data_IF_490702155753
#
_entry.id   IF_490702155753
#
_cell.length_a   1.000
_cell.length_b   1.000
_cell.length_c   1.000
_cell.angle_alpha   90.00
_cell.angle_beta   90.00
_cell.angle_gamma   90.00
#
_symmetry.space_group_name_H-M   'P 1'
#
loop_
_entity.id
_entity.type
_entity.pdbx_description
1 polymer ?
#
# COMPACT_ATOMS: atom_id res chain seq x y z
N UNK A 1 -28.93 -11.96 6.17
CA UNK A 1 -27.53 -12.31 5.40
C UNK A 1 -26.43 -12.39 5.93
N UNK A 2 -26.04 -13.46 6.43
CA UNK A 2 -24.69 -13.46 7.41
C UNK A 2 -23.51 -12.44 6.79
N UNK A 3 -23.24 -11.93 7.65
CA UNK A 3 -22.39 -10.42 7.32
C UNK A 3 -20.72 -11.77 8.18
N UNK A 4 -19.41 -11.30 7.17
CA UNK A 4 -18.26 -11.61 7.64
C UNK A 4 -17.22 -10.90 7.78
N UNK A 5 -16.48 -10.68 8.29
CA UNK A 5 -15.02 -9.61 7.99
C UNK A 5 -13.95 -10.75 7.57
N UNK A 6 -13.19 -10.86 6.61
CA UNK A 6 -12.65 -11.32 5.89
C UNK A 6 -11.53 -10.59 5.25
N UNK A 7 -10.03 -11.39 4.93
CA UNK A 7 -9.18 -10.77 4.27
C UNK A 7 -9.20 -10.82 2.65
N UNK A 8 -9.36 -9.66 2.35
CA UNK A 8 -8.95 -9.75 0.90
C UNK A 8 -7.48 -9.48 -0.06
N UNK A 9 -7.21 -10.85 -0.20
CA UNK A 9 -6.01 -10.60 -1.26
C UNK A 9 -5.32 -9.58 -2.15
N UNK A 10 -4.35 -8.64 -1.92
CA UNK A 10 -4.25 -7.85 -3.00
C UNK A 10 -2.27 -7.17 -2.95
N UNK A 11 -1.87 -6.61 -4.16
CA UNK A 11 -0.74 -6.51 -3.67
C UNK A 11 0.16 -7.99 -5.32
N UNK A 12 1.31 -8.27 -5.30
CA UNK A 12 2.02 -8.75 -6.76
C UNK A 12 2.08 -10.36 -6.05
N UNK A 13 3.19 -10.85 -6.84
CA UNK A 13 3.01 -12.37 -6.88
C UNK A 13 4.48 -12.38 -5.86
N UNK A 14 4.60 -12.80 -4.71
CA UNK A 14 5.49 -13.15 -3.59
C UNK A 14 5.44 -11.35 -2.78
N UNK A 15 4.79 -10.13 -3.03
CA UNK A 15 4.12 -9.37 -2.20
C UNK A 15 2.62 -9.03 -1.80
N UNK A 16 2.50 -10.38 -0.81
CA UNK A 16 0.82 -10.03 -0.94
C UNK A 16 0.90 -8.78 0.31
N UNK A 17 -0.31 -8.45 0.05
CA UNK A 17 -0.46 -7.27 1.14
C UNK A 17 -2.26 -7.41 1.23
N UNK A 18 -3.04 -7.66 2.21
CA UNK A 18 -4.02 -7.75 2.60
C UNK A 18 -4.80 -6.54 3.61
N UNK A 19 -6.26 -6.96 3.08
CA UNK A 19 -7.55 -5.65 3.50
C UNK A 19 -8.40 -6.27 4.21
N UNK A 20 -8.28 -5.55 5.34
CA UNK A 20 -9.41 -6.79 6.33
C UNK A 20 -10.86 -5.54 5.90
N UNK A 21 -11.27 -6.52 5.25
CA UNK A 21 -12.78 -6.03 4.86
C UNK A 21 -14.40 -6.74 5.22
N UNK A 22 -15.13 -6.10 5.30
CA UNK A 22 -16.86 -6.54 5.91
C UNK A 22 -17.65 -6.97 4.42
N UNK A 23 -17.55 -8.24 3.98
CA UNK A 23 -18.58 -8.25 3.21
C UNK A 23 -19.75 -9.75 3.58
N UNK A 24 -20.20 -9.78 2.74
CA UNK A 24 -21.51 -10.79 2.54
C UNK A 24 -20.69 -12.51 2.95
N UNK A 25 -21.31 -13.29 3.44
CA UNK A 25 -20.81 -15.10 3.74
C UNK A 25 -20.17 -15.71 2.24
N UNK A 26 -20.98 -15.18 1.26
CA UNK A 26 -21.28 -16.27 0.26
C UNK A 26 -20.42 -15.06 -0.75
N UNK A 27 -19.82 -13.84 -0.32
CA UNK A 27 -18.97 -12.62 -1.82
C UNK A 27 -17.99 -13.66 -2.00
N UNK A 28 -17.18 -13.18 -3.08
CA UNK A 28 -15.60 -14.48 -3.06
C UNK A 28 -14.66 -13.44 -2.33
N UNK A 29 -13.88 -14.60 -2.14
CA UNK A 29 -12.75 -13.72 -0.90
C UNK A 29 -12.15 -11.87 -1.24
N UNK A 30 -11.64 -12.26 -2.87
CA UNK A 30 -11.15 -10.54 -3.71
C UNK A 30 -12.16 -10.09 -4.25
N UNK A 31 -13.85 -10.11 -3.81
CA UNK A 31 -15.13 -9.58 -4.44
C UNK A 31 -15.71 -8.19 -3.81
N UNK A 32 -16.47 -7.61 -4.04
CA UNK A 32 -17.11 -6.74 -3.45
C UNK A 32 -17.50 -6.69 -1.69
N UNK A 33 -16.60 -5.50 -1.10
CA UNK A 33 -17.05 -5.30 0.08
C UNK A 33 -17.80 -4.05 0.18
N UNK A 34 -18.36 -4.51 1.31
CA UNK A 34 -19.23 -3.43 2.00
C UNK A 34 -19.01 -2.40 2.85
N UNK A 35 -17.75 -2.65 3.22
CA UNK A 35 -16.85 -1.74 3.70
C UNK A 35 -15.32 -2.33 3.86
N UNK A 36 -14.40 -1.17 3.93
CA UNK A 36 -12.90 -1.67 4.70
C UNK A 36 -12.51 -1.62 5.99
N UNK A 37 -12.07 -1.92 6.57
CA UNK A 37 -11.95 -1.54 8.02
C UNK A 37 -10.46 -1.68 8.56
N UNK A 38 -9.57 -2.31 7.75
CA UNK A 38 -8.11 -1.75 7.82
C UNK A 38 -7.11 -3.01 6.67
N UNK A 39 -5.92 -2.60 7.05
CA UNK A 39 -4.43 -3.19 6.50
C UNK A 39 -4.13 -4.39 7.53
N UNK A 40 -3.29 -5.21 6.41
CA UNK A 40 -2.13 -6.28 6.59
C UNK A 40 -1.43 -6.43 5.75
N UNK A 41 0.00 -6.32 6.29
CA UNK A 41 1.01 -6.38 5.29
C UNK A 41 2.12 -7.32 5.98
N UNK A 42 1.56 -8.69 5.46
CA UNK A 42 2.90 -9.72 6.60
C UNK A 42 4.41 -9.30 5.77
N UNK A 43 4.89 -9.27 5.23
CA UNK A 43 6.39 -8.69 4.35
C UNK A 43 6.95 -8.16 5.25
N UNK A 44 6.01 -7.01 5.68
CA UNK A 44 7.20 -5.84 6.52
C UNK A 44 7.57 -6.36 7.76
N UNK A 45 8.82 -5.81 8.13
CA UNK A 45 9.26 -6.30 9.45
C UNK A 45 9.54 -4.85 10.53
N UNK A 46 8.70 -4.47 11.04
CA UNK A 46 7.66 -5.88 12.00
C UNK A 46 6.54 -5.70 10.69
N UNK A 47 5.44 -6.96 11.09
CA UNK A 47 4.63 -6.74 10.37
C UNK A 47 3.29 -5.66 10.80
N UNK A 48 3.09 -4.90 9.35
CA UNK A 48 2.34 -3.91 9.62
C UNK A 48 0.77 -4.03 9.78
N UNK A 49 0.08 -3.64 10.78
CA UNK A 49 -1.30 -4.24 11.37
C UNK A 49 -2.17 -2.57 11.74
N UNK A 50 -2.68 -2.49 10.17
CA UNK A 50 -3.97 -1.30 10.74
C UNK A 50 -5.01 -1.60 11.19
N UNK A 51 -5.95 -1.20 11.98
CA UNK A 51 -7.33 -1.57 11.94
C UNK A 51 -7.93 -0.18 12.66
N UNK A 52 -9.16 -0.24 12.06
CA UNK A 52 -10.23 0.75 12.51
C UNK A 52 -10.82 0.35 13.77
N UNK A 53 -10.83 0.05 14.92
CA UNK A 53 -11.07 -0.10 16.16
C UNK A 53 -12.73 0.38 16.55
N UNK A 54 -12.98 1.35 16.07
CA UNK A 54 -14.37 1.68 16.08
C UNK A 54 -15.29 1.39 15.06
N UNK A 55 -15.07 0.78 14.06
CA UNK A 55 -15.50 0.26 12.90
C UNK A 55 -15.54 -1.07 13.27
N UNK A 56 -14.51 -1.60 13.56
CA UNK A 56 -14.55 -2.85 13.74
C UNK A 56 -15.27 -3.66 15.13
N UNK A 57 -15.48 -2.96 16.18
CA UNK A 57 -16.51 -3.10 17.05
C UNK A 57 -17.87 -2.58 16.90
N UNK A 58 -18.21 -1.86 15.90
CA UNK A 58 -19.48 -1.24 15.12
C UNK A 58 -19.65 -2.77 14.27
N UNK A 59 -19.14 -3.20 13.81
CA UNK A 59 -19.13 -4.97 12.80
C UNK A 59 -19.60 -6.00 13.91
N UNK A 60 -19.00 -6.42 14.85
CA UNK A 60 -18.93 -7.20 15.91
C UNK A 60 -20.14 -7.08 16.39
N UNK A 61 -20.64 -5.91 16.92
CA UNK A 61 -21.40 -5.73 17.62
C UNK A 61 -23.14 -6.20 16.55
N UNK A 62 -23.22 -5.66 15.10
CA UNK A 62 -24.40 -6.37 14.63
C UNK A 62 -23.48 -7.64 14.57
N UNK A 63 -23.04 -8.08 14.81
CA UNK A 63 -23.19 -10.00 14.37
C UNK A 63 -22.17 -10.53 13.48
N UNK A 64 -21.33 -9.68 12.85
CA UNK A 64 -20.01 -10.11 11.81
C UNK A 64 -19.56 -11.09 12.12
N UNK A 65 -18.98 -12.02 11.72
CA UNK A 65 -18.12 -12.96 12.37
C UNK A 65 -16.83 -13.28 11.59
N UNK A 66 -16.26 -12.94 12.22
CA UNK A 66 -14.21 -12.77 11.91
C UNK A 66 -14.41 -14.36 10.95
N UNK A 67 -13.41 -14.36 10.26
CA UNK A 67 -12.95 -15.18 10.03
C UNK A 67 -11.41 -16.06 10.32
N UNK A 68 -11.13 -16.71 11.18
CA UNK A 68 -9.76 -17.41 11.46
C UNK A 68 -8.65 -16.54 11.82
N UNK A 69 -7.69 -16.02 10.35
CA UNK A 69 -7.19 -14.99 10.28
C UNK A 69 -7.12 -13.70 10.86
N UNK A 70 -8.68 -13.45 10.34
CA UNK A 70 -8.85 -11.65 10.91
C UNK A 70 -9.28 -11.90 12.75
N UNK A 71 -9.56 -13.13 13.32
CA UNK A 71 -10.05 -13.28 14.92
C UNK A 71 -8.52 -13.03 15.19
N UNK A 72 -7.38 -13.49 14.85
CA UNK A 72 -5.68 -13.65 15.29
C UNK A 72 -5.58 -12.21 14.76
N UNK A 73 -5.52 -11.41 14.14
CA UNK A 73 -4.97 -10.43 13.86
C UNK A 73 -5.85 -9.39 14.92
N UNK A 74 -7.56 -9.52 15.27
CA UNK A 74 -8.18 -8.94 15.88
C UNK A 74 -7.76 -9.10 17.47
N UNK A 75 -7.27 -9.98 17.97
CA UNK A 75 -6.56 -10.52 19.23
C UNK A 75 -5.41 -9.87 19.12
N UNK A 76 -4.31 -10.02 18.38
CA UNK A 76 -3.40 -9.09 18.45
C UNK A 76 -3.74 -7.86 18.86
N UNK A 77 -4.74 -6.81 18.07
CA UNK A 77 -4.58 -5.22 18.24
C UNK A 77 -5.55 -5.27 19.27
N UNK A 78 -5.98 -5.93 19.91
CA UNK A 78 -6.56 -6.19 20.88
C UNK A 78 -8.09 -5.96 21.38
N UNK A 79 -8.92 -5.52 19.97
CA UNK A 79 -9.84 -5.35 19.85
C UNK A 79 -11.06 -5.93 19.95
N UNK A 80 -10.98 -7.65 19.69
CA UNK A 80 -11.35 -8.70 20.04
C UNK A 80 -11.36 -8.81 21.71
N UNK A 81 -10.45 -8.93 22.70
CA UNK A 81 -10.77 -8.81 23.90
C UNK A 81 -11.64 -7.27 24.20
N UNK A 82 -11.87 -6.32 23.67
CA UNK A 82 -12.59 -5.20 24.28
C UNK A 82 -13.73 -5.88 23.24
N UNK A 83 -13.97 -6.37 22.69
CA UNK A 83 -15.31 -6.76 22.23
C UNK A 83 -16.07 -7.87 22.95
N UNK A 84 -15.29 -8.68 23.31
CA UNK A 84 -15.36 -9.25 24.94
C UNK A 84 -15.21 -8.94 26.08
N UNK A 85 -15.03 -8.12 26.41
CA UNK A 85 -15.02 -7.91 27.88
C UNK A 85 -13.78 -8.20 28.49
N UNK A 86 -12.40 -8.90 28.09
CA UNK A 86 -11.04 -9.32 27.93
C UNK A 86 -10.00 -8.86 28.61
N UNK A 87 -8.93 -8.85 29.28
CA UNK A 87 -8.22 -8.11 29.49
C UNK A 87 -7.13 -7.82 27.93
N UNK A 88 -6.48 -6.55 27.68
CA UNK A 88 -6.14 -6.37 26.66
C UNK A 88 -4.24 -7.24 26.72
N UNK A 89 -4.22 -7.60 25.65
CA UNK A 89 -3.57 -8.70 24.96
C UNK A 89 -1.30 -8.21 25.80
N UNK A 90 -1.26 -8.93 26.33
CA UNK A 90 0.10 -8.81 26.89
C UNK A 90 1.19 -8.51 26.52
N UNK A 91 1.23 -8.64 25.21
CA UNK A 91 2.13 -8.22 24.22
C UNK A 91 1.45 -7.17 22.85
N UNK A 92 2.06 -5.78 23.51
CA UNK A 92 1.64 -4.78 21.77
C UNK A 92 2.06 -5.15 20.26
N UNK A 93 1.44 -4.93 19.52
CA UNK A 93 2.06 -5.36 18.08
C UNK A 93 3.17 -4.01 18.42
N UNK A 94 4.29 -4.88 17.98
CA UNK A 94 5.20 -3.58 17.42
C UNK A 94 5.20 -3.08 16.07
N UNK A 95 5.09 -1.77 16.65
CA UNK A 95 4.71 -0.87 15.24
C UNK A 95 6.22 -0.64 14.48
N UNK A 96 6.23 -0.41 13.58
CA UNK A 96 7.78 0.30 12.61
C UNK A 96 7.70 1.75 12.74
N UNK A 97 8.87 2.10 13.62
CA UNK A 97 8.78 3.30 13.38
C UNK A 97 8.85 4.01 12.01
N UNK A 98 7.94 5.47 11.98
CA UNK A 98 7.97 6.25 10.79
C UNK A 98 9.88 6.10 10.53
N UNK A 99 9.77 6.04 9.34
CA UNK A 99 11.17 6.12 9.16
C UNK A 99 11.22 7.81 8.57
N UNK A 100 12.28 8.51 9.41
CA UNK A 100 12.42 10.09 9.15
C UNK A 100 12.84 9.88 7.18
N UNK A 101 12.52 10.59 6.54
CA UNK A 101 12.80 10.96 5.52
C UNK A 101 14.18 11.31 5.09
N UNK A 102 13.76 12.68 5.98
CA UNK A 102 14.92 14.02 5.90
C UNK A 102 16.20 13.47 6.15
N UNK A 103 16.05 12.08 7.40
CA UNK A 103 17.21 11.61 7.77
C UNK A 103 18.04 10.93 6.75
N UNK A 104 17.24 9.90 6.13
CA UNK A 104 17.32 9.07 4.79
C UNK A 104 17.99 10.07 3.60
N UNK A 105 17.25 10.84 3.60
CA UNK A 105 17.66 12.07 2.43
C UNK A 105 19.08 12.33 2.66
N UNK A 106 19.64 12.83 3.65
CA UNK A 106 20.73 13.42 4.57
C UNK A 106 22.02 12.33 4.10
N UNK A 107 21.31 11.45 5.17
CA UNK A 107 22.49 10.31 4.92
C UNK A 107 22.80 10.02 3.61
N UNK A 108 22.20 9.92 2.59
CA UNK A 108 22.07 9.87 0.66
C UNK A 108 22.58 10.86 0.72
N UNK A 109 22.62 11.72 0.90
CA UNK A 109 23.65 13.03 -0.04
C UNK A 109 24.66 12.88 0.68
N UNK A 110 24.85 12.35 1.79
CA UNK A 110 26.48 12.15 2.45
C UNK A 110 27.41 11.62 1.74
N UNK A 111 26.40 10.62 1.45
CA UNK A 111 27.05 8.84 0.86
C UNK A 111 27.35 9.45 -0.64
N UNK A 112 26.64 10.51 -0.94
CA UNK A 112 26.58 10.73 -2.63
C UNK A 112 27.74 12.17 -2.69
N UNK A 113 28.37 12.60 -2.06
CA UNK A 113 29.21 13.54 -1.63
C UNK A 113 30.43 12.88 -1.55
N UNK A 114 30.75 11.44 -0.53
CA UNK A 114 31.75 10.98 -0.39
C UNK A 114 32.42 9.97 -1.94
N UNK A 115 31.21 9.36 -2.41
CA UNK A 115 31.23 8.88 -3.33
C UNK A 115 30.98 10.22 -5.03
N UNK A 116 32.20 11.25 -4.51
CA UNK A 116 32.40 11.77 -5.54
C UNK A 116 33.72 11.32 -6.68
N UNK A 117 33.33 10.46 -7.62
CA UNK A 117 34.54 9.77 -8.28
C UNK A 117 35.43 10.90 -8.64
N UNK A 118 36.62 11.10 -8.45
CA UNK A 118 37.54 11.58 -9.34
C UNK A 118 37.45 12.26 -10.31
N UNK A 119 37.25 13.35 -10.40
CA UNK A 119 36.39 13.86 -12.16
C UNK A 119 37.96 13.21 -13.30
N UNK A 120 37.51 12.59 -14.09
CA UNK A 120 38.03 11.90 -15.05
C UNK A 120 37.93 13.34 -16.05
N UNK A 121 38.99 14.06 -15.61
CA UNK A 121 38.91 15.33 -16.88
C UNK A 121 40.43 14.58 -17.97
N UNK A 122 39.76 14.69 -18.56
CA UNK A 122 40.53 13.95 -20.33
C UNK A 122 40.23 12.33 -20.75
N UNK A 123 38.75 13.03 -21.65
CA UNK A 123 39.09 12.08 -23.12
C UNK A 123 37.98 12.68 -24.05
N UNK A 124 37.71 13.78 -25.05
CA UNK A 124 37.19 13.26 -26.39
C UNK A 124 36.19 12.96 -26.79
N UNK A 125 34.71 13.44 -26.92
CA UNK A 125 33.59 12.94 -27.01
C UNK A 125 32.35 13.80 -27.62
N UNK A 126 33.12 14.81 -28.74
CA UNK A 126 32.15 15.97 -29.12
C UNK A 126 31.44 14.66 -30.27
N UNK A 127 29.75 14.75 -30.02
CA UNK A 127 29.02 14.30 -31.34
C UNK A 127 28.20 13.37 -30.81
N UNK A 128 27.53 13.58 -30.04
CA UNK A 128 26.10 12.27 -30.11
C UNK A 128 25.13 13.19 -29.15
N UNK A 129 25.37 14.77 -28.85
CA UNK A 129 23.87 15.23 -28.73
C UNK A 129 23.20 16.29 -29.35
N UNK A 130 23.49 16.11 -30.76
CA UNK A 130 22.81 16.68 -31.56
C UNK A 130 21.80 16.39 -32.66
N UNK A 131 21.33 15.04 -32.65
CA UNK A 131 20.28 14.61 -33.36
C UNK A 131 19.44 13.63 -32.54
N UNK A 132 18.97 14.11 -31.50
CA UNK A 132 18.09 13.46 -30.63
C UNK A 132 16.75 15.28 -30.09
N UNK A 133 17.00 15.99 -30.72
CA UNK A 133 16.21 17.72 -30.59
C UNK A 133 15.88 17.67 -31.71
N UNK A 134 16.33 17.72 -32.89
CA UNK A 134 15.65 17.47 -34.43
C UNK A 134 14.22 16.50 -34.53
N UNK A 135 14.03 15.62 -33.59
CA UNK A 135 13.00 14.38 -34.15
C UNK A 135 11.18 14.90 -33.48
N UNK A 136 11.75 15.87 -32.48
CA UNK A 136 10.44 16.08 -31.80
C UNK A 136 9.52 17.25 -32.55
N UNK A 137 9.93 17.96 -32.79
CA UNK A 137 9.03 19.21 -33.15
C UNK A 137 8.37 19.14 -34.56
N UNK A 138 8.38 17.47 -35.54
CA UNK A 138 7.76 17.57 -36.33
C UNK A 138 6.41 16.92 -36.22
N UNK A 139 5.86 16.87 -35.44
CA UNK A 139 4.70 15.66 -35.11
C UNK A 139 3.34 16.46 -34.09
N UNK A 140 3.27 17.98 -34.09
CA UNK A 140 1.43 18.85 -34.01
C UNK A 140 1.10 19.45 -35.01
N UNK A 141 0.94 19.09 -36.29
CA UNK A 141 -0.03 19.54 -37.09
C UNK A 141 -0.81 18.74 -38.09
N UNK A 142 -1.51 18.59 -37.24
CA UNK A 142 -2.76 17.63 -38.48
C UNK A 142 -4.18 17.70 -37.35
N UNK A 143 -4.87 18.59 -37.36
CA UNK A 143 -5.87 18.52 -36.90
C UNK A 143 -7.29 18.09 -38.11
N UNK A 144 -7.70 17.29 -38.15
CA UNK A 144 -8.91 16.75 -38.94
C UNK A 144 -10.13 17.76 -39.05
N UNK A 145 -10.48 18.41 -39.31
CA UNK A 145 -11.98 19.32 -39.57
C UNK A 145 -13.24 18.30 -39.40
N UNK A 146 -14.24 18.17 -38.90
CA UNK A 146 -15.29 17.54 -38.87
C UNK A 146 -16.32 18.30 -40.37
N UNK A 147 -16.66 17.72 -41.42
CA UNK A 147 -17.95 18.09 -42.00
C UNK A 147 -18.92 17.37 -41.70
N UNK A 148 -19.41 18.07 -41.82
CA UNK A 148 -21.25 17.55 -41.20
C UNK A 148 -21.80 16.92 -42.58
N UNK A 149 -23.47 16.69 -42.36
CA UNK A 149 -24.78 17.05 -43.36
C UNK A 149 -24.69 15.94 -44.55
N UNK A 150 -25.28 15.05 -44.70
CA UNK A 150 -26.31 14.99 -45.45
C UNK A 150 -27.12 13.48 -44.98
#
# INVERSE_FOLDING_TARGET
MAVKIKLKRMGKIRTPQYRIIVADARAKRDGQAIEEIGKYHPKEHPSFIEVNSERAQYWLSQGAQPTDPVKTLLKKTGDWQEFKGLPKPQKPIQVAEPRDKEAEEAAFQAVLKELVLPDNEDKGGKGRAKKKAEKADEATDETPKPEGEA
#
